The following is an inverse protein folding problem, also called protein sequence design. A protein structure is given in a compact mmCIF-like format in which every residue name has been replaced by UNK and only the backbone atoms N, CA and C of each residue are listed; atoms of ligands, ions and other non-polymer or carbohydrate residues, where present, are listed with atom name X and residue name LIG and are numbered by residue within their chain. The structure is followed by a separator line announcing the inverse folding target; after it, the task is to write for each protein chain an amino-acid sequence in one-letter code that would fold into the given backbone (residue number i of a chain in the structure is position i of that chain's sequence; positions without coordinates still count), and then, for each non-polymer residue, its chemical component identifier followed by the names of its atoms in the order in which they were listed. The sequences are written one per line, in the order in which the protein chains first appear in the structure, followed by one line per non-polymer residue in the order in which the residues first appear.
data_IF_570430587767
#
_entry.id   IF_570430587767
#
_cell.length_a   1.000
_cell.length_b   1.000
_cell.length_c   1.000
_cell.angle_alpha   90.00
_cell.angle_beta   90.00
_cell.angle_gamma   90.00
#
_symmetry.space_group_name_H-M   'P 1'
#
loop_
_entity.id
_entity.type
_entity.pdbx_description
1 polymer ?
#
# COMPACT_ATOMS: atom_id res chain seq x y z
N UNK A 1 -2.69 19.63 5.48
CA UNK A 1 -2.09 18.43 6.25
C UNK A 1 -1.64 18.73 7.73
N UNK A 2 -1.39 19.78 7.99
CA UNK A 2 -0.86 20.90 9.35
C UNK A 2 -2.22 20.13 10.54
N UNK A 3 -3.25 20.43 10.42
CA UNK A 3 -4.09 20.07 11.50
C UNK A 3 -4.44 18.80 11.72
N UNK A 4 -4.13 17.71 10.66
CA UNK A 4 -4.39 16.47 10.82
C UNK A 4 -3.20 15.77 11.34
N UNK A 5 -2.09 16.20 11.40
CA UNK A 5 -0.81 15.63 12.20
C UNK A 5 -0.77 16.42 13.32
N UNK A 6 -1.65 17.40 14.02
CA UNK A 6 -1.23 17.75 14.98
C UNK A 6 -2.46 16.73 15.86
N UNK A 7 -3.74 16.58 15.14
CA UNK A 7 -4.80 15.66 16.02
C UNK A 7 -3.69 13.95 16.09
N UNK A 8 -3.11 13.86 14.80
CA UNK A 8 -2.71 12.54 15.46
C UNK A 8 -1.45 12.41 16.24
N UNK A 9 -0.30 13.84 16.47
CA UNK A 9 0.16 13.73 18.01
C UNK A 9 -0.69 13.69 19.42
N UNK A 10 -1.31 15.34 19.50
CA UNK A 10 -2.79 14.64 20.54
C UNK A 10 -3.11 13.57 20.60
N UNK A 11 -3.17 12.60 20.13
CA UNK A 11 -3.79 11.03 20.27
C UNK A 11 -3.07 10.36 20.67
N UNK A 12 -1.53 10.62 19.79
CA UNK A 12 -0.52 9.83 20.31
C UNK A 12 -0.41 9.89 21.80
N UNK A 13 -0.10 11.12 21.93
CA UNK A 13 0.13 11.69 23.66
C UNK A 13 -0.47 11.03 24.31
N UNK A 14 -1.83 11.06 24.52
CA UNK A 14 -3.11 11.08 25.23
C UNK A 14 -3.27 9.20 25.21
N UNK A 15 -3.51 8.05 24.01
CA UNK A 15 -3.06 6.83 24.41
C UNK A 15 -1.65 6.74 25.88
N UNK A 16 -0.47 7.44 24.93
CA UNK A 16 0.68 6.78 25.72
C UNK A 16 0.61 7.74 27.30
N UNK A 17 -0.49 8.65 27.63
CA UNK A 17 -0.62 8.60 28.76
C UNK A 17 -1.49 8.32 29.46
N UNK A 18 -2.94 7.32 29.01
CA UNK A 18 -3.59 6.16 29.82
C UNK A 18 -2.51 4.92 29.40
N UNK A 19 -1.48 4.41 28.79
CA UNK A 19 -1.00 3.35 28.93
C UNK A 19 0.24 3.36 30.09
N UNK A 20 0.56 4.94 30.43
CA UNK A 20 1.25 4.58 31.75
C UNK A 20 0.28 4.64 32.97
N UNK A 21 -0.64 4.88 32.98
CA UNK A 21 -1.39 4.89 34.17
C UNK A 21 -2.33 3.16 33.80
N UNK A 22 -2.71 2.85 32.95
CA UNK A 22 -3.07 2.01 32.97
C UNK A 22 -2.28 0.88 31.55
N UNK A 23 -0.84 0.08 32.09
CA UNK A 23 -0.16 -0.21 31.24
C UNK A 23 -0.98 -1.75 30.55
N UNK A 24 -2.11 -2.44 30.77
CA UNK A 24 -3.06 -3.41 30.38
C UNK A 24 -4.17 -2.89 30.23
N UNK A 25 -4.49 -1.94 29.30
CA UNK A 25 -5.11 -1.47 28.31
C UNK A 25 -5.30 -1.87 26.72
N UNK A 26 -5.63 -3.07 26.17
CA UNK A 26 -5.67 -3.69 24.90
C UNK A 26 -5.99 -2.37 24.03
N UNK A 27 -6.91 -1.65 24.15
CA UNK A 27 -8.38 -0.93 22.83
C UNK A 27 -7.28 0.36 22.81
N UNK A 28 -6.07 0.76 24.38
CA UNK A 28 -5.47 2.27 23.90
C UNK A 28 -4.37 1.87 23.14
N UNK A 29 -3.51 0.75 23.38
CA UNK A 29 -2.83 0.28 22.51
C UNK A 29 -2.73 -0.26 21.26
N UNK A 30 -4.50 -0.61 20.99
CA UNK A 30 -4.38 -0.87 19.46
C UNK A 30 -4.49 0.54 18.93
N UNK A 31 -5.33 1.47 19.60
CA UNK A 31 -5.59 2.61 18.63
C UNK A 31 -4.50 3.33 19.14
N UNK A 32 -3.64 3.49 19.78
CA UNK A 32 -1.91 3.61 19.70
C UNK A 32 -1.10 3.10 18.69
N UNK A 33 -1.07 1.94 18.64
CA UNK A 33 -0.81 1.63 17.10
C UNK A 33 -1.34 1.83 15.82
N UNK A 34 -2.82 2.17 15.68
CA UNK A 34 -3.50 3.11 14.51
C UNK A 34 -2.50 3.98 14.30
N UNK A 35 -2.53 4.92 15.54
CA UNK A 35 -2.00 6.47 15.61
C UNK A 35 -0.29 6.33 14.69
N UNK A 36 0.53 5.48 15.43
CA UNK A 36 1.81 5.31 14.90
C UNK A 36 2.00 4.86 13.33
N UNK A 37 1.48 3.82 12.79
CA UNK A 37 0.77 4.00 11.35
C UNK A 37 0.05 4.56 10.44
N UNK A 38 -0.54 5.83 10.55
CA UNK A 38 -0.87 7.16 10.35
C UNK A 38 0.27 8.20 10.09
N UNK A 39 1.35 7.43 11.44
CA UNK A 39 2.46 8.40 11.16
C UNK A 39 3.78 7.74 10.99
N UNK A 40 3.49 6.71 10.00
CA UNK A 40 4.62 5.83 9.59
C UNK A 40 5.60 5.70 10.40
N UNK A 41 5.67 5.41 11.66
CA UNK A 41 6.33 4.73 12.72
C UNK A 41 5.83 3.07 12.51
N UNK A 42 6.26 2.84 11.74
CA UNK A 42 5.70 0.98 11.32
C UNK A 42 6.08 -0.20 12.52
N UNK A 43 7.90 -0.17 12.65
CA UNK A 43 8.24 -0.89 14.10
C UNK A 43 7.42 -0.80 15.44
N UNK A 44 6.98 0.72 15.64
CA UNK A 44 6.30 1.00 16.89
C UNK A 44 5.01 -0.07 16.87
N UNK A 45 4.41 0.24 15.59
CA UNK A 45 3.16 0.24 15.27
C UNK A 45 3.10 -1.07 15.46
N UNK A 46 3.75 -2.04 14.96
CA UNK A 46 3.59 -3.72 15.05
C UNK A 46 4.13 -3.98 16.41
N UNK A 47 4.82 -3.25 16.78
CA UNK A 47 4.97 -3.53 18.41
C UNK A 47 3.92 -3.57 19.10
N UNK A 48 3.14 -2.14 18.88
CA UNK A 48 1.68 -1.88 20.23
C UNK A 48 0.82 -2.72 19.82
N UNK A 49 0.40 -3.12 18.56
CA UNK A 49 -0.63 -4.20 17.84
C UNK A 49 -0.42 -5.77 18.33
N UNK A 50 0.67 -5.78 18.10
CA UNK A 50 1.58 -7.56 18.73
C UNK A 50 1.18 -7.69 20.40
N UNK A 51 1.58 -6.61 21.23
CA UNK A 51 1.31 -6.45 22.56
C UNK A 51 -0.23 -6.71 22.79
N UNK A 52 -0.89 -6.14 22.16
CA UNK A 52 -2.44 -5.59 22.20
C UNK A 52 -3.17 -6.80 21.87
N UNK A 53 -2.29 -7.98 20.74
CA UNK A 53 -3.09 -9.28 20.75
C UNK A 53 -3.03 -10.37 21.57
N UNK A 54 -1.70 -9.84 21.69
CA UNK A 54 -1.06 -10.97 23.51
C UNK A 54 -1.97 -10.58 24.64
N UNK A 55 -2.46 -9.73 24.72
CA UNK A 55 -3.35 -9.47 25.90
C UNK A 55 -4.94 -9.70 25.68
N UNK A 56 -5.08 -10.49 24.64
CA UNK A 56 -6.73 -10.77 24.92
C UNK A 56 -7.51 -10.19 23.84
N UNK A 57 -7.34 -9.47 22.79
CA UNK A 57 -8.53 -8.84 22.43
C UNK A 57 -7.87 -8.87 21.10
N UNK A 58 -8.29 -10.53 20.29
CA UNK A 58 -7.74 -10.44 18.56
C UNK A 58 -9.12 -10.18 18.06
N UNK A 59 -9.37 -8.87 17.93
CA UNK A 59 -10.84 -8.28 16.92
C UNK A 59 -10.33 -8.15 16.02
N UNK A 60 -10.93 -8.94 14.57
CA UNK A 60 -10.75 -8.23 13.71
C UNK A 60 -10.16 -7.58 13.27
N UNK A 61 -10.69 -6.28 13.71
CA UNK A 61 -9.83 -5.05 13.21
C UNK A 61 -8.37 -4.59 13.65
N UNK A 62 -8.23 -5.72 15.37
CA UNK A 62 -7.02 -5.23 14.84
C UNK A 62 -5.92 -5.98 14.03
N UNK A 63 -6.34 -7.23 14.28
CA UNK A 63 -6.01 -8.39 13.48
C UNK A 63 -5.73 -8.03 11.69
N UNK A 64 -6.41 -7.44 11.62
CA UNK A 64 -5.97 -6.29 10.29
C UNK A 64 -5.05 -5.18 9.80
N UNK A 65 -5.16 -4.58 10.89
CA UNK A 65 -4.45 -3.72 11.35
C UNK A 65 -3.10 -3.97 11.33
N UNK A 66 -2.31 -5.26 12.66
CA UNK A 66 -1.34 -5.81 12.46
C UNK A 66 -0.78 -6.14 11.34
N UNK A 67 -1.48 -6.86 10.80
CA UNK A 67 -1.27 -7.91 9.18
C UNK A 67 -1.06 -6.28 7.95
N UNK A 68 -1.94 -5.79 8.41
CA UNK A 68 -1.41 -4.40 7.89
C UNK A 68 -0.23 -3.63 7.77
N UNK A 69 -0.06 -3.36 8.97
CA UNK A 69 1.67 -3.09 10.04
C UNK A 69 2.79 -4.05 9.23
N UNK A 70 2.74 -4.81 9.20
CA UNK A 70 3.29 -6.31 8.68
C UNK A 70 3.80 -6.29 7.24
N UNK A 71 2.86 -6.35 6.86
CA UNK A 71 2.76 -5.75 5.10
C UNK A 71 3.68 -4.43 5.11
N UNK A 72 3.27 -3.07 5.55
CA UNK A 72 3.95 -1.68 5.47
C UNK A 72 5.82 -1.95 5.54
N UNK A 73 6.18 -2.92 6.60
CA UNK A 73 7.42 -3.56 7.05
C UNK A 73 8.37 -4.63 6.22
N UNK A 74 7.30 -5.20 5.04
CA UNK A 74 7.79 -6.05 3.80
C UNK A 74 7.68 -7.61 4.67
N UNK A 75 7.51 -7.91 5.86
CA UNK A 75 7.01 -9.16 6.56
C UNK A 75 6.06 -9.89 5.82
N UNK A 76 6.12 -10.36 4.46
CA UNK A 76 4.41 -10.46 3.86
C UNK A 76 3.95 -12.20 4.70
N UNK A 77 5.31 -12.99 4.79
CA UNK A 77 5.03 -14.22 5.41
C UNK A 77 4.07 -13.99 6.71
N UNK A 78 4.89 -12.81 7.67
CA UNK A 78 3.79 -12.30 9.00
C UNK A 78 2.48 -12.34 8.63
N UNK A 79 2.56 -11.11 7.86
CA UNK A 79 1.16 -10.58 7.21
C UNK A 79 0.43 -11.40 6.67
N UNK A 80 0.45 -12.27 5.38
CA UNK A 80 -0.30 -13.73 5.20
C UNK A 80 -1.01 -14.32 6.35
N UNK A 81 0.00 -14.95 7.78
CA UNK A 81 -0.49 -15.28 8.16
C UNK A 81 -1.60 -14.69 9.30
N UNK A 82 -1.67 -13.43 9.76
CA UNK A 82 -2.49 -12.95 10.36
C UNK A 82 -3.66 -11.97 9.38
N UNK A 83 -3.56 -11.87 8.70
CA UNK A 83 -4.39 -11.68 7.86
C UNK A 83 -5.47 -12.95 7.41
N UNK A 84 -4.67 -13.77 7.18
CA UNK A 84 -5.86 -15.44 7.31
C UNK A 84 -6.61 -15.64 8.37
N UNK A 85 -6.25 -15.43 9.53
CA UNK A 85 -6.82 -15.48 10.35
C UNK A 85 -8.02 -14.26 10.93
N UNK A 86 -7.62 -13.14 10.16
CA UNK A 86 -9.10 -12.22 10.23
C UNK A 86 -9.33 -12.02 9.68
N UNK A 87 -9.46 -12.74 8.24
CA UNK A 87 -10.35 -13.24 7.08
C UNK A 87 -11.06 -14.70 7.78
N UNK A 88 -11.01 -15.47 8.17
CA UNK A 88 -11.70 -16.35 9.09
C UNK A 88 -12.89 -16.03 9.73
N UNK A 89 -12.88 -14.85 10.61
CA UNK A 89 -13.14 -14.56 11.30
C UNK A 89 -14.43 -13.35 10.58
N UNK A 90 -13.72 -13.01 9.15
CA UNK A 90 -14.54 -11.80 8.95
C UNK A 90 -14.35 -12.07 7.43
N UNK A 91 -14.56 -13.05 6.56
CA UNK A 91 -14.58 -13.05 5.14
C UNK A 91 -14.93 -12.42 4.17
N UNK A 92 -15.86 -11.49 4.49
CA UNK A 92 -16.50 -10.38 3.63
C UNK A 92 -16.00 -9.05 4.20
N UNK A 93 -14.87 -8.91 4.68
CA UNK A 93 -14.68 -7.68 5.73
C UNK A 93 -13.23 -6.80 4.16
N UNK A 94 -14.19 -6.07 3.43
CA UNK A 94 -13.26 -5.29 1.86
C UNK A 94 -12.03 -5.35 2.31
N UNK A 95 -11.63 -4.54 3.37
CA UNK A 95 -10.46 -4.35 3.67
C UNK A 95 -9.64 -4.98 4.06
N UNK A 96 -9.85 -6.53 4.96
CA UNK A 96 -9.22 -6.83 5.30
C UNK A 96 -8.59 -8.05 4.21
N UNK A 97 -9.99 -8.36 3.56
CA UNK A 97 -9.39 -9.68 2.20
C UNK A 97 -8.82 -8.46 1.25
N UNK A 98 -8.68 -7.40 0.64
CA UNK A 98 -7.88 -7.04 -0.07
C UNK A 98 -6.68 -6.70 0.78
N UNK A 99 -6.47 -6.20 1.51
CA UNK A 99 -5.12 -6.83 2.47
C UNK A 99 -4.16 -8.12 2.06
N UNK A 100 -5.36 -8.97 2.24
CA UNK A 100 -4.35 -10.47 2.33
C UNK A 100 -4.20 -10.90 0.93
N UNK A 101 -5.15 -10.09 0.19
CA UNK A 101 -4.71 -10.26 -1.68
C UNK A 101 -3.98 -9.30 -2.06
N UNK A 102 -3.46 -8.33 -1.63
CA UNK A 102 -1.98 -7.42 -1.47
C UNK A 102 -1.03 -8.51 -1.41
N UNK A 103 -1.14 -8.38 0.09
CA UNK A 103 -0.02 -9.44 0.41
C UNK A 103 -0.01 -10.93 -0.44
N UNK A 104 -0.75 -11.68 -0.37
CA UNK A 104 -0.59 -12.99 -1.43
C UNK A 104 -0.08 -12.20 -2.67
N UNK A 105 -0.38 -11.76 -3.37
CA UNK A 105 0.15 -10.29 -4.41
C UNK A 105 1.49 -10.68 -4.58
N UNK A 106 1.65 -9.57 -3.47
CA UNK A 106 3.41 -9.53 -3.51
C UNK A 106 4.43 -10.25 -3.43
N UNK A 107 3.54 -11.53 -2.72
CA UNK A 107 4.77 -12.60 -2.66
C UNK A 107 4.39 -13.57 -4.14
N UNK A 108 3.90 -13.40 -4.68
CA UNK A 108 3.97 -13.84 -6.53
C UNK A 108 2.53 -14.53 -6.81
N UNK A 109 1.52 -14.60 -5.62
CA UNK A 109 0.65 -15.74 -6.20
C UNK A 109 -0.61 -14.99 -7.02
N UNK A 110 -0.03 -14.26 -7.84
CA UNK A 110 -1.10 -13.30 -8.99
C UNK A 110 -2.69 -13.80 -8.42
N UNK A 111 -2.88 -15.36 -8.91
CA UNK A 111 -4.30 -16.14 -9.09
C UNK A 111 -5.21 -16.08 -7.82
N UNK A 112 -4.40 -16.28 -6.74
CA UNK A 112 -5.37 -16.38 -5.77
C UNK A 112 -5.10 -14.94 -5.06
N UNK A 113 -4.38 -13.81 -5.43
CA UNK A 113 -4.54 -12.38 -4.90
C UNK A 113 -5.84 -11.83 -5.61
N UNK A 114 -5.76 -12.04 -7.00
CA UNK A 114 -6.99 -11.76 -8.00
C UNK A 114 -8.14 -12.66 -7.59
N UNK A 115 -8.57 -13.86 -7.22
CA UNK A 115 -9.42 -14.69 -6.55
C UNK A 115 -10.16 -13.89 -5.12
N UNK A 116 -9.18 -13.21 -4.57
CA UNK A 116 -9.49 -12.31 -2.95
C UNK A 116 -9.79 -11.02 -3.52
N UNK A 117 -9.10 -10.37 -4.39
CA UNK A 117 -9.88 -9.24 -5.18
C UNK A 117 -11.62 -9.24 -5.46
N UNK A 118 -11.37 -10.24 -5.91
CA UNK A 118 -12.84 -10.76 -6.99
C UNK A 118 -14.31 -10.56 -5.42
N UNK A 119 -13.44 -11.50 -4.53
CA UNK A 119 -14.83 -11.43 -3.05
C UNK A 119 -15.14 -9.75 -2.91
N UNK A 120 -14.32 -9.09 -2.67
CA UNK A 120 -14.93 -8.03 -2.47
C UNK A 120 -14.96 -6.50 -3.36
N UNK A 121 -14.33 -7.04 -4.14
CA UNK A 121 -14.64 -6.20 -5.31
C UNK A 121 -15.47 -5.89 -6.35
N UNK A 122 -15.87 -5.51 -7.59
CA UNK A 122 -16.06 -5.53 -9.04
C UNK A 122 -14.97 -5.98 -9.55
N UNK A 123 -15.45 -6.47 -10.74
CA UNK A 123 -14.20 -6.79 -11.50
C UNK A 123 -13.20 -5.91 -12.15
N UNK A 124 -13.34 -4.58 -12.75
CA UNK A 124 -13.02 -3.53 -12.64
C UNK A 124 -12.02 -3.25 -11.60
N UNK A 125 -12.09 -3.49 -10.68
CA UNK A 125 -11.37 -2.79 -9.22
C UNK A 125 -10.43 -4.00 -9.20
N UNK A 126 -11.02 -4.91 -9.24
CA UNK A 126 -10.21 -6.19 -9.37
C UNK A 126 -9.20 -6.50 -10.15
N UNK A 127 -9.19 -6.34 -11.24
CA UNK A 127 -7.95 -6.01 -12.14
C UNK A 127 -7.19 -4.80 -11.97
N UNK A 128 -7.97 -3.87 -11.41
CA UNK A 128 -6.82 -2.30 -11.28
C UNK A 128 -6.03 -3.26 -9.40
N UNK A 129 -6.61 -3.59 -9.10
CA UNK A 129 -5.84 -3.75 -7.76
C UNK A 129 -4.69 -5.31 -8.28
N UNK A 130 -4.81 -5.59 -8.97
CA UNK A 130 -4.10 -6.94 -9.44
C UNK A 130 -2.75 -6.26 -9.83
N UNK A 131 -3.14 -5.08 -11.17
CA UNK A 131 -2.27 -4.60 -11.53
C UNK A 131 -1.52 -3.72 -10.89
N UNK A 132 -1.87 -2.71 -10.04
CA UNK A 132 -1.16 -2.37 -8.80
C UNK A 132 0.29 -3.47 -8.47
N UNK A 133 -0.91 -4.31 -7.67
CA UNK A 133 0.28 -5.69 -7.45
C UNK A 133 2.03 -5.94 -8.40
N UNK A 134 1.02 -5.88 -9.64
CA UNK A 134 1.99 -6.57 -10.56
C UNK A 134 3.24 -5.24 -11.14
N UNK A 135 2.42 -4.09 -10.76
CA UNK A 135 3.57 -2.81 -10.80
C UNK A 135 4.89 -2.55 -9.67
N UNK A 136 4.22 -3.17 -8.45
CA UNK A 136 5.37 -3.18 -7.49
C UNK A 136 6.35 -4.54 -7.38
N UNK A 137 5.47 -5.42 -7.99
CA UNK A 137 6.90 -6.27 -8.80
C UNK A 137 7.62 -6.46 -9.40
N UNK A 138 7.43 -5.08 -10.23
CA UNK A 138 8.11 -4.80 -11.64
C UNK A 138 7.71 -5.81 -13.00
N UNK A 139 6.63 -6.05 -12.83
CA UNK A 139 5.99 -7.06 -13.88
C UNK A 139 4.67 -5.58 -14.72
N UNK A 140 5.82 -4.73 -15.49
CA UNK A 140 5.00 -3.50 -15.54
C UNK A 140 3.69 -3.66 -16.88
N UNK A 141 4.44 -4.38 -17.91
CA UNK A 141 3.71 -4.87 -19.06
C UNK A 141 2.57 -5.64 -18.42
N UNK A 142 2.30 -6.80 -17.66
CA UNK A 142 1.26 -7.38 -17.23
C UNK A 142 0.38 -6.28 -16.38
N UNK A 143 1.13 -5.45 -15.63
CA UNK A 143 0.46 -4.47 -15.34
C UNK A 143 -0.30 -3.93 -16.15
N UNK A 144 0.31 -3.53 -17.31
CA UNK A 144 -0.48 -2.01 -18.30
C UNK A 144 -1.48 -2.97 -18.50
N UNK A 145 -1.69 -4.29 -18.64
CA UNK A 145 -2.47 -4.99 -19.89
C UNK A 145 -3.63 -5.13 -18.83
N UNK A 146 -3.51 -5.26 -17.38
CA UNK A 146 -4.55 -5.41 -16.40
C UNK A 146 -5.54 -4.32 -16.01
N UNK A 147 -4.31 -2.83 -16.03
CA UNK A 147 -5.16 -1.26 -15.72
C UNK A 147 -6.05 -1.42 -16.84
N UNK A 148 -6.04 -1.15 -18.46
CA UNK A 148 -6.65 -1.78 -19.41
C UNK A 148 -7.16 -2.03 -19.71
N UNK A 149 -7.72 -3.50 -19.08
CA UNK A 149 -8.64 -4.39 -19.35
C UNK A 149 -9.81 -3.67 -17.54
N UNK A 150 -8.84 -3.55 -16.85
CA UNK A 150 -10.09 -2.27 -15.98
C UNK A 150 -11.18 -1.29 -16.34
N UNK A 151 -10.25 -0.52 -17.26
CA UNK A 151 -10.68 0.42 -18.20
C UNK A 151 -11.68 0.23 -19.37
N UNK A 152 -11.51 -0.62 -20.05
CA UNK A 152 -12.41 -1.07 -20.90
C UNK A 152 -13.86 -1.60 -20.28
N UNK A 153 -13.85 -1.71 -19.05
CA UNK A 153 -14.87 -1.97 -18.34
C UNK A 153 -15.58 -1.14 -17.51
N UNK A 154 -14.99 -0.11 -16.66
CA UNK A 154 -15.15 1.24 -16.29
C UNK A 154 -13.82 2.29 -17.03
N UNK A 155 -14.54 3.06 -17.86
CA UNK A 155 -13.72 4.19 -18.41
C UNK A 155 -13.50 5.01 -17.37
N UNK A 156 -14.44 5.12 -16.01
CA UNK A 156 -14.44 6.04 -15.39
C UNK A 156 -13.47 6.05 -14.11
N UNK A 157 -13.15 4.73 -13.89
CA UNK A 157 -11.98 3.64 -12.72
C UNK A 157 -10.79 4.85 -12.85
N UNK A 158 -11.20 5.77 -11.59
CA UNK A 158 -9.63 6.57 -11.34
C UNK A 158 -8.63 5.73 -11.17
N UNK A 159 -8.55 4.43 -10.43
CA UNK A 159 -7.44 3.91 -9.80
C UNK A 159 -6.68 3.69 -10.59
N UNK A 160 -7.25 2.83 -11.76
CA UNK A 160 -6.48 2.26 -12.88
C UNK A 160 -6.03 3.35 -13.96
N UNK A 161 -7.02 4.57 -14.19
CA UNK A 161 -6.43 5.90 -15.03
C UNK A 161 -5.37 6.29 -14.34
N UNK A 162 -4.96 6.49 -13.17
CA UNK A 162 -3.95 6.83 -12.81
C UNK A 162 -2.45 6.07 -12.49
N UNK A 163 -2.80 4.48 -12.37
CA UNK A 163 -2.11 3.76 -12.76
C UNK A 163 -1.10 3.66 -14.35
N UNK A 164 -2.05 4.34 -15.22
CA UNK A 164 -1.14 4.34 -16.61
C UNK A 164 -0.73 5.38 -16.91
N UNK A 165 -1.39 6.35 -15.89
CA UNK A 165 -1.00 7.97 -16.01
C UNK A 165 0.87 7.62 -15.73
N UNK A 166 1.17 6.84 -14.72
CA UNK A 166 2.06 7.00 -14.40
C UNK A 166 2.90 6.09 -15.20
N UNK A 167 2.78 5.45 -15.59
CA UNK A 167 3.77 4.80 -17.05
C UNK A 167 3.88 5.38 -18.06
N UNK A 168 2.91 6.51 -18.50
CA UNK A 168 3.70 7.07 -19.61
C UNK A 168 4.25 8.27 -19.25
N UNK A 169 4.50 8.89 -17.80
CA UNK A 169 5.54 9.42 -17.06
C UNK A 169 6.72 8.91 -17.10
N UNK A 170 6.76 7.76 -16.15
CA UNK A 170 8.02 7.34 -16.19
C UNK A 170 9.14 6.93 -17.35
N UNK A 171 7.88 6.66 -18.32
CA UNK A 171 8.66 6.53 -20.02
C UNK A 171 8.91 7.40 -20.73
N UNK A 172 8.13 8.63 -20.74
CA UNK A 172 8.73 10.18 -21.20
C UNK A 172 9.90 10.72 -20.19
N UNK A 173 10.07 10.27 -19.40
CA UNK A 173 10.93 10.65 -18.63
C UNK A 173 12.73 9.99 -19.11
N UNK A 174 12.41 8.94 -19.09
CA UNK A 174 13.32 7.84 -19.45
C UNK A 174 14.13 8.29 -20.68
N UNK A 175 12.96 8.49 -21.78
CA UNK A 175 13.62 8.91 -23.13
C UNK A 175 14.36 10.86 -22.80
N UNK A 176 13.92 11.47 -22.33
CA UNK A 176 14.27 12.75 -21.95
C UNK A 176 15.44 12.63 -21.80
N UNK A 177 16.00 11.98 -20.69
CA UNK A 177 17.17 11.73 -20.06
C UNK A 177 18.01 10.91 -20.97
N UNK A 178 17.51 10.37 -22.27
CA UNK A 178 18.66 9.44 -23.03
C UNK A 178 18.38 9.96 -24.48
N UNK A 179 18.54 11.38 -24.27
CA UNK A 179 18.39 12.33 -25.64
C UNK A 179 19.76 12.68 -25.68
N UNK A 180 20.78 12.39 -26.73
CA UNK A 180 21.98 13.29 -27.16
C UNK A 180 21.51 14.67 -26.83
N UNK A 181 22.74 15.50 -26.30
CA UNK A 181 22.88 16.68 -25.77
C UNK A 181 23.22 17.03 -27.69
N UNK A 182 22.46 18.74 -27.59
CA UNK A 182 22.77 18.84 -29.71
C UNK A 182 24.31 19.53 -29.41
N UNK A 183 25.05 18.72 -30.31
CA UNK A 183 26.36 18.91 -30.64
C UNK A 183 26.35 20.46 -31.44
N UNK A 184 26.89 21.29 -30.24
CA UNK A 184 26.99 22.32 -30.58
C UNK A 184 28.53 22.73 -31.66
N UNK A 185 27.93 22.29 -33.00
CA UNK A 185 28.74 22.89 -34.29
C UNK A 185 29.30 24.35 -34.27
N UNK A 186 30.00 24.94 -33.82
CA UNK A 186 31.26 25.98 -33.73
C UNK A 186 31.83 25.43 -34.76
N UNK A 187 30.85 25.59 -36.25
CA UNK A 187 31.51 25.85 -37.61
C UNK A 187 32.52 27.05 -37.39
N UNK A 188 33.48 27.54 -37.69
CA UNK A 188 34.46 27.89 -38.26
C UNK A 188 33.97 29.18 -39.15
N UNK A 189 34.47 30.14 -38.74
CA UNK A 189 34.63 31.62 -39.88
C UNK A 189 36.11 32.40 -39.61
N UNK A 190 37.12 31.95 -39.76
CA UNK A 190 37.89 32.75 -39.98
C UNK A 190 37.99 33.71 -41.34
N UNK A 191 37.86 35.05 -41.18
CA UNK A 191 38.14 36.00 -42.24
C UNK A 191 39.57 36.12 -42.52
N UNK A 192 40.22 36.07 -43.79
CA UNK A 192 41.24 36.50 -44.94
C UNK A 192 40.93 38.00 -44.55
N UNK A 193 42.04 38.66 -43.78
CA UNK A 193 42.79 40.02 -44.62
C UNK A 193 44.13 40.23 -43.87
#
# INVERSE_FOLDING_TARGET
MLERNKAFAESEKLYREILVSEPDHPEARHRLGVVLLRTEQIDQAIKCLSDAVQQGDPSTGLLGDLGYAQMLAGDLPAAEQTLRTAVEAAPDNERIVNNLGMVVGFQGNTEESLALFRRVNNESEAQSNLAFVLSGLGKLDDAKDRYHQALNRDPKLKQAARGLAEFHRTFEAANKSNSPAPRNSKSSRSPLQ
#
